data_IF_003655321400
#
_entry.id   IF_003655321400
#
_cell.length_a   1.000
_cell.length_b   1.000
_cell.length_c   1.000
_cell.angle_alpha   90.00
_cell.angle_beta   90.00
_cell.angle_gamma   90.00
#
_symmetry.space_group_name_H-M   'P 1'
#
loop_
_entity.id
_entity.type
_entity.pdbx_description
1 polymer ?
#
# COMPACT_ATOMS: atom_id res chain seq x y z
N UNK A 1 -17.22 7.87 -5.81
CA UNK A 1 -16.00 7.91 -6.54
C UNK A 1 -14.74 7.24 -4.90
N UNK A 2 -15.30 7.15 -3.84
CA UNK A 2 -14.64 6.83 -2.51
C UNK A 2 -14.36 5.56 -1.96
N UNK A 3 -15.01 4.65 -3.10
CA UNK A 3 -14.81 2.87 -2.95
C UNK A 3 -13.01 2.12 -3.26
N UNK A 4 -12.30 3.17 -3.81
CA UNK A 4 -11.24 2.36 -4.02
C UNK A 4 -9.88 2.81 -2.94
N UNK A 5 -10.43 3.44 -1.95
CA UNK A 5 -8.75 4.51 -1.58
C UNK A 5 -8.81 3.54 -0.44
N UNK A 6 -9.64 3.02 0.38
CA UNK A 6 -9.36 2.70 1.95
C UNK A 6 -8.82 1.09 1.58
N UNK A 7 -8.91 0.64 0.72
CA UNK A 7 -8.50 -1.15 0.60
C UNK A 7 -7.34 -1.04 0.15
N UNK A 8 -6.24 0.32 -0.02
CA UNK A 8 -4.57 0.20 -0.17
C UNK A 8 -4.17 -0.24 0.88
N UNK A 9 -3.92 0.24 1.76
CA UNK A 9 -3.74 0.51 3.16
C UNK A 9 -3.39 -1.00 4.20
N UNK A 10 -4.10 -1.95 3.74
CA UNK A 10 -3.90 -3.03 4.57
C UNK A 10 -3.29 -4.03 3.75
N UNK A 11 -2.14 -4.04 3.28
CA UNK A 11 -1.38 -5.02 2.35
C UNK A 11 -0.83 -5.68 3.91
N UNK A 12 -1.38 -6.75 4.56
CA UNK A 12 -1.21 -6.96 5.47
C UNK A 12 0.16 -7.80 5.20
N UNK A 13 1.50 -7.23 5.49
CA UNK A 13 2.55 -8.42 5.73
C UNK A 13 2.28 -9.45 7.29
N UNK A 14 1.73 -10.41 6.79
CA UNK A 14 1.95 -11.74 7.55
C UNK A 14 3.46 -12.02 7.74
N UNK A 15 3.47 -12.28 8.66
CA UNK A 15 4.99 -12.66 8.96
C UNK A 15 4.93 -14.31 7.80
N UNK A 16 4.98 -14.44 6.43
CA UNK A 16 5.09 -15.19 5.89
C UNK A 16 6.50 -15.43 5.65
N UNK A 17 7.33 -16.55 6.39
CA UNK A 17 8.37 -16.75 6.27
C UNK A 17 9.13 -16.31 4.64
N UNK A 18 10.39 -16.06 4.28
CA UNK A 18 10.53 -15.99 2.97
C UNK A 18 10.29 -17.07 1.74
N UNK A 19 9.55 -17.14 1.43
CA UNK A 19 8.89 -18.23 0.20
C UNK A 19 10.10 -18.40 -0.14
N UNK A 20 10.60 -19.11 -0.48
CA UNK A 20 12.01 -19.64 -1.30
C UNK A 20 11.47 -19.26 -2.69
N UNK A 21 11.76 -18.43 -3.72
CA UNK A 21 11.43 -18.16 -4.78
C UNK A 21 10.79 -19.04 -5.71
N UNK A 22 9.94 -19.27 -6.11
CA UNK A 22 9.36 -20.46 -6.59
C UNK A 22 10.17 -20.23 -7.76
N UNK A 23 10.70 -22.35 -8.08
CA UNK A 23 11.43 -22.32 -9.42
C UNK A 23 10.79 -21.36 -10.85
N UNK A 24 11.67 -20.91 -11.60
CA UNK A 24 11.93 -20.36 -12.56
C UNK A 24 10.85 -21.51 -13.78
N UNK A 25 9.45 -21.50 -14.34
CA UNK A 25 8.95 -22.70 -14.77
C UNK A 25 8.82 -22.15 -16.17
N UNK A 26 9.19 -21.24 -16.36
CA UNK A 26 9.32 -20.91 -17.87
C UNK A 26 8.29 -20.00 -18.44
N UNK A 27 7.37 -20.05 -17.68
CA UNK A 27 5.68 -19.53 -17.87
C UNK A 27 5.94 -17.88 -18.15
N UNK A 28 5.50 -17.67 -19.49
CA UNK A 28 5.54 -16.04 -19.89
C UNK A 28 3.97 -16.33 -20.30
N UNK A 29 3.34 -15.09 -19.51
CA UNK A 29 2.00 -14.22 -20.08
C UNK A 29 1.83 -14.24 -22.10
N UNK A 30 0.97 -14.57 -22.17
CA UNK A 30 0.45 -14.46 -23.07
C UNK A 30 0.59 -12.86 -24.60
N UNK A 31 2.06 -13.33 -25.44
CA UNK A 31 2.43 -12.27 -26.16
C UNK A 31 1.27 -11.55 -26.69
N UNK A 32 0.00 -11.74 -26.99
CA UNK A 32 -1.03 -11.11 -27.67
C UNK A 32 -1.11 -9.89 -26.56
N UNK A 33 -1.91 -10.40 -25.16
CA UNK A 33 -2.00 -9.77 -23.96
C UNK A 33 -1.15 -8.90 -23.70
N UNK A 34 -0.05 -9.12 -23.85
CA UNK A 34 1.17 -7.88 -23.49
C UNK A 34 1.31 -6.68 -24.28
N UNK A 35 1.46 -7.01 -26.07
CA UNK A 35 1.29 -6.59 -27.03
C UNK A 35 -0.03 -5.11 -26.86
N UNK A 36 -1.17 -5.98 -26.64
CA UNK A 36 -2.20 -5.00 -26.02
C UNK A 36 -2.33 -3.81 -25.11
N UNK A 37 -1.63 -4.75 -24.14
CA UNK A 37 -1.47 -3.79 -22.97
C UNK A 37 -0.49 -2.95 -23.00
N UNK A 38 0.96 -2.98 -24.06
CA UNK A 38 1.72 -2.19 -24.21
C UNK A 38 1.09 -0.98 -25.29
N UNK A 39 0.44 -0.85 -26.28
CA UNK A 39 -0.15 -0.12 -27.24
C UNK A 39 -1.40 0.45 -26.50
N UNK A 40 -1.87 -0.22 -25.00
CA UNK A 40 -2.93 0.93 -24.62
C UNK A 40 -2.19 1.73 -23.85
N UNK A 41 -1.35 1.19 -22.79
CA UNK A 41 -0.53 2.56 -22.05
C UNK A 41 0.19 3.45 -23.30
N UNK A 42 1.11 3.12 -24.18
CA UNK A 42 1.41 3.89 -25.20
C UNK A 42 0.60 5.14 -25.65
N UNK A 43 -0.96 4.96 -25.91
CA UNK A 43 -1.87 5.86 -26.31
C UNK A 43 -2.56 6.18 -25.55
N UNK A 44 -2.12 5.82 -24.02
CA UNK A 44 -3.01 6.92 -22.79
C UNK A 44 -1.52 7.64 -22.18
N UNK A 45 -0.46 6.97 -21.75
CA UNK A 45 0.26 8.20 -21.42
C UNK A 45 1.52 8.42 -21.84
N UNK A 46 1.28 8.32 -23.51
CA UNK A 46 2.69 8.57 -23.59
C UNK A 46 4.23 8.28 -23.90
N UNK A 47 3.84 7.32 -23.14
CA UNK A 47 5.02 5.64 -22.92
C UNK A 47 5.53 5.33 -24.18
N UNK A 48 6.61 5.06 -24.56
CA UNK A 48 7.83 4.29 -25.68
C UNK A 48 7.01 2.91 -25.62
N UNK A 49 5.62 2.56 -26.80
CA UNK A 49 5.36 1.19 -26.69
C UNK A 49 7.04 0.53 -26.69
N UNK A 50 7.78 0.30 -27.63
CA UNK A 50 8.65 -1.27 -27.28
C UNK A 50 9.14 -0.86 -26.40
N UNK A 51 9.74 0.30 -25.94
CA UNK A 51 9.86 -0.04 -24.01
C UNK A 51 9.26 -0.14 -23.23
N UNK A 52 7.85 -0.17 -23.51
CA UNK A 52 6.90 -0.72 -22.40
C UNK A 52 6.96 -2.33 -22.27
N UNK A 53 6.36 -2.97 -23.71
CA UNK A 53 6.74 -4.15 -24.15
C UNK A 53 7.82 -5.12 -24.39
N UNK A 54 8.79 -4.31 -23.79
CA UNK A 54 10.31 -5.04 -23.52
C UNK A 54 10.16 -5.44 -22.00
N UNK A 55 10.18 -3.73 -21.03
CA UNK A 55 9.50 -4.35 -20.04
C UNK A 55 9.26 -5.52 -19.51
N UNK A 56 7.87 -5.35 -20.00
CA UNK A 56 6.89 -6.91 -19.72
C UNK A 56 6.86 -7.91 -20.14
N UNK A 57 7.81 -7.91 -20.97
CA UNK A 57 8.44 -9.54 -21.21
C UNK A 57 9.23 -10.40 -20.23
N UNK A 58 9.63 -9.16 -19.62
CA UNK A 58 10.91 -9.87 -18.52
C UNK A 58 9.83 -9.78 -17.12
N UNK A 59 8.68 -9.48 -17.17
CA UNK A 59 7.63 -10.16 -16.34
C UNK A 59 7.12 -11.62 -15.83
N UNK A 60 7.36 -12.16 -15.26
CA UNK A 60 7.20 -13.75 -14.87
C UNK A 60 5.58 -13.92 -14.01
N UNK A 61 4.69 -14.71 -14.14
CA UNK A 61 3.99 -15.15 -13.73
C UNK A 61 4.19 -16.00 -12.16
N UNK A 62 3.78 -15.47 -11.20
CA UNK A 62 3.91 -15.61 -9.87
C UNK A 62 2.25 -16.30 -8.68
N UNK A 63 1.73 -18.24 -9.69
CA UNK A 63 0.88 -18.63 -9.24
C UNK A 63 0.22 -18.39 -7.38
N UNK A 64 1.86 -18.33 -6.75
CA UNK A 64 1.51 -18.35 -5.25
C UNK A 64 1.18 -16.90 -4.94
N UNK A 65 0.71 -15.88 -5.58
CA UNK A 65 0.21 -14.55 -5.26
C UNK A 65 -1.54 -14.35 -5.37
N UNK A 66 -2.14 -15.81 -6.76
CA UNK A 66 -2.92 -15.50 -6.67
C UNK A 66 -3.74 -16.23 -5.90
N UNK A 67 -2.75 -17.54 -5.10
CA UNK A 67 -3.36 -18.11 -3.74
C UNK A 67 -2.94 -17.31 -2.50
N UNK A 68 -2.07 -16.52 -2.30
CA UNK A 68 -2.07 -15.64 -1.37
C UNK A 68 -3.64 -14.47 -1.55
N UNK A 69 -3.51 -13.74 -2.43
CA UNK A 69 -4.83 -13.10 -2.67
C UNK A 69 -6.02 -13.53 -2.47
N UNK A 70 -6.43 -14.95 -2.74
CA UNK A 70 -7.68 -15.68 -2.20
C UNK A 70 -8.04 -16.04 -0.94
N UNK A 71 -6.93 -15.80 -0.05
CA UNK A 71 -6.94 -16.36 1.07
C UNK A 71 -6.22 -14.89 2.36
N UNK A 72 -6.85 -13.71 2.22
CA UNK A 72 -6.41 -12.69 3.16
C UNK A 72 -6.17 -12.82 4.39
N UNK A 73 -5.61 -12.54 5.56
CA UNK A 73 -5.86 -13.09 6.81
C UNK A 73 -6.80 -12.22 7.46
N UNK A 74 -6.93 -10.95 7.30
CA UNK A 74 -8.32 -10.16 7.78
C UNK A 74 -9.75 -10.57 7.25
N UNK A 75 -9.53 -11.45 6.35
CA UNK A 75 -11.12 -12.22 6.28
C UNK A 75 -11.33 -13.27 7.24
N UNK A 76 -10.64 -13.99 8.36
CA UNK A 76 -10.25 -15.23 8.79
C UNK A 76 -10.01 -14.76 10.35
N UNK A 77 -9.56 -13.53 10.76
CA UNK A 77 -9.18 -12.99 11.86
C UNK A 77 -10.28 -12.22 12.38
N UNK A 78 -10.86 -12.49 13.63
CA UNK A 78 -11.17 -11.50 14.83
C UNK A 78 -10.65 -9.95 15.38
N UNK A 79 -11.06 -9.23 15.23
CA UNK A 79 -10.71 -7.91 15.56
C UNK A 79 -9.64 -8.30 16.69
N UNK A 80 -9.92 -8.93 17.82
CA UNK A 80 -8.99 -9.37 18.88
C UNK A 80 -7.83 -9.84 18.69
N UNK A 81 -8.15 -10.69 17.97
CA UNK A 81 -7.36 -11.57 17.25
C UNK A 81 -6.42 -11.05 16.57
N UNK A 82 -6.50 -10.52 15.49
CA UNK A 82 -6.14 -9.26 14.53
C UNK A 82 -5.15 -8.40 15.02
N UNK A 83 -5.66 -7.76 16.41
CA UNK A 83 -4.51 -6.57 16.66
C UNK A 83 -3.82 -7.18 17.31
N UNK A 84 -3.60 -8.67 17.43
CA UNK A 84 -2.12 -9.09 18.19
C UNK A 84 -1.35 -8.97 17.40
N UNK A 85 -0.79 -9.05 16.32
CA UNK A 85 -0.49 -9.13 15.13
C UNK A 85 0.56 -7.92 15.19
N UNK A 86 0.07 -7.18 15.51
CA UNK A 86 0.65 -5.60 15.68
C UNK A 86 1.07 -4.90 16.88
N UNK A 87 0.35 -5.57 17.89
CA UNK A 87 0.38 -4.86 19.16
C UNK A 87 1.05 -5.64 20.21
N UNK A 88 2.69 -6.23 19.70
CA UNK A 88 3.41 -7.15 20.94
C UNK A 88 4.43 -6.17 21.47
N UNK A 89 4.47 -5.90 22.76
CA UNK A 89 5.76 -5.40 23.58
C UNK A 89 7.00 -5.00 22.42
N UNK A 90 7.52 -5.83 21.99
CA UNK A 90 8.54 -5.78 20.98
C UNK A 90 8.63 -4.78 19.86
N UNK A 91 7.25 -4.94 18.93
CA UNK A 91 6.49 -3.93 18.14
C UNK A 91 6.80 -2.06 18.67
N UNK A 92 6.13 -2.23 19.95
CA UNK A 92 5.94 -1.11 20.60
C UNK A 92 7.50 -0.77 21.16
N UNK A 93 7.99 -1.38 21.72
CA UNK A 93 9.58 -0.58 22.24
C UNK A 93 10.65 -0.33 20.82
N UNK A 94 10.30 -1.14 19.36
CA UNK A 94 11.42 -1.31 18.40
C UNK A 94 10.64 0.13 17.70
N UNK A 95 9.07 0.32 18.25
CA UNK A 95 8.08 1.51 17.76
C UNK A 95 9.15 2.93 18.24
N UNK A 96 9.10 3.07 19.34
CA UNK A 96 9.72 3.82 20.29
C UNK A 96 11.35 4.45 20.00
N UNK A 97 11.55 3.05 20.22
CA UNK A 97 13.22 3.53 19.32
C UNK A 97 13.23 3.91 17.56
N UNK A 98 12.30 3.48 16.89
CA UNK A 98 12.51 4.41 15.67
C UNK A 98 11.81 5.73 15.68
N UNK A 99 10.65 5.92 16.72
CA UNK A 99 10.85 7.61 16.93
C UNK A 99 11.70 8.19 17.22
N UNK A 100 12.55 7.69 18.55
CA UNK A 100 13.88 8.36 19.11
C UNK A 100 14.79 8.92 17.86
N UNK A 101 15.26 7.41 17.02
CA UNK A 101 15.99 7.75 15.88
C UNK A 101 15.60 8.68 14.94
N UNK A 102 14.59 9.03 14.31
CA UNK A 102 13.73 9.87 13.66
C UNK A 102 13.35 11.33 14.17
N UNK A 103 13.53 11.41 15.03
CA UNK A 103 12.86 12.42 16.26
C UNK A 103 12.68 13.82 15.55
N UNK A 104 14.08 14.29 14.86
CA UNK A 104 13.87 15.74 14.50
C UNK A 104 13.18 15.73 13.13
N UNK A 105 13.14 14.68 11.98
CA UNK A 105 12.54 14.46 11.02
C UNK A 105 10.91 14.26 11.57
N UNK A 106 10.76 13.75 12.46
CA UNK A 106 9.53 13.58 12.12
C UNK A 106 8.35 14.70 13.10
N UNK A 107 9.12 15.60 14.10
CA UNK A 107 8.70 16.61 14.44
C UNK A 107 8.48 17.91 13.49
N UNK A 108 9.65 17.78 12.61
CA UNK A 108 9.68 18.81 11.59
C UNK A 108 8.35 18.69 10.69
N UNK A 109 8.46 17.16 9.97
CA UNK A 109 7.21 17.31 8.86
C UNK A 109 6.07 17.17 9.82
N UNK A 110 5.84 16.95 10.98
CA UNK A 110 4.85 16.81 11.73
C UNK A 110 4.06 17.86 12.29
N UNK A 111 5.11 19.39 12.31
CA UNK A 111 4.57 20.08 12.90
C UNK A 111 4.52 21.27 10.97
N UNK A 112 5.09 21.05 10.18
CA UNK A 112 4.94 21.42 8.85
C UNK A 112 3.54 20.76 8.05
N UNK A 113 3.21 19.85 8.33
CA UNK A 113 1.95 19.14 7.99
C UNK A 113 1.13 18.98 8.41
N UNK A 114 1.01 19.55 9.60
CA UNK A 114 0.09 19.19 11.07
C UNK A 114 -0.82 17.89 10.96
N UNK A 115 0.67 17.29 11.11
CA UNK A 115 0.00 15.90 11.54
C UNK A 115 0.84 15.23 12.63
N UNK A 116 0.40 14.52 13.26
CA UNK A 116 0.85 14.19 14.77
C UNK A 116 2.14 13.18 14.32
N UNK A 117 3.04 13.01 15.21
CA UNK A 117 3.90 11.73 14.42
C UNK A 117 3.90 10.88 14.78
N UNK A 118 2.89 10.76 16.05
CA UNK A 118 2.69 9.29 16.39
C UNK A 118 1.75 8.34 15.09
N UNK A 119 1.16 9.15 14.30
CA UNK A 119 0.34 8.24 13.25
C UNK A 119 0.95 7.99 12.65
N UNK A 120 2.25 8.89 11.64
CA UNK A 120 2.82 8.54 10.86
C UNK A 120 3.99 7.14 11.30
N UNK A 121 4.50 7.12 12.70
CA UNK A 121 5.24 5.84 13.13
C UNK A 121 3.91 4.84 13.63
N UNK A 122 2.52 4.75 13.63
CA UNK A 122 1.96 3.95 13.60
C UNK A 122 1.46 3.29 12.26
N UNK A 123 1.83 4.20 11.09
CA UNK A 123 1.59 3.60 10.31
C UNK A 123 2.65 2.73 9.79
N UNK A 124 3.60 3.30 9.80
CA UNK A 124 5.03 2.60 9.82
C UNK A 124 5.01 1.22 10.17
N UNK A 125 4.67 1.31 11.11
CA UNK A 125 4.53 0.22 12.41
C UNK A 125 3.86 -1.05 11.63
N UNK A 126 2.43 -0.40 11.78
CA UNK A 126 1.34 -1.88 11.07
C UNK A 126 1.75 -2.11 9.65
N UNK A 127 1.89 -1.33 8.40
CA UNK A 127 2.26 -1.68 7.65
C UNK A 127 3.71 -2.46 7.33
N UNK A 128 4.72 -2.31 7.95
CA UNK A 128 6.05 -2.42 7.22
C UNK A 128 6.63 -2.83 8.44
N UNK A 129 6.72 -2.74 9.54
CA UNK A 129 7.37 -3.21 11.13
C UNK A 129 8.46 -2.04 10.88
N UNK A 130 8.04 -1.00 10.29
CA UNK A 130 9.12 0.16 10.79
C UNK A 130 10.53 0.37 9.83
N UNK A 131 9.20 -0.18 8.27
CA UNK A 131 10.63 -0.22 6.72
C UNK A 131 11.06 -2.23 7.04
N UNK A 132 10.97 -2.56 8.14
CA UNK A 132 11.77 -3.91 7.78
C UNK A 132 10.88 -4.91 6.91
N UNK A 133 9.85 -5.11 6.78
CA UNK A 133 9.10 -6.08 6.02
C UNK A 133 8.42 -5.31 4.93
N UNK A 134 9.10 -4.95 3.82
CA UNK A 134 8.96 -4.32 2.62
C UNK A 134 7.77 -4.96 1.68
N UNK A 135 8.35 -6.47 2.10
CA UNK A 135 7.94 -7.11 0.63
C UNK A 135 9.13 -7.60 -0.05
N UNK A 136 9.03 -8.45 -1.01
CA UNK A 136 10.48 -9.35 -1.25
C UNK A 136 9.98 -9.76 -2.73
N UNK A 137 8.63 -9.57 -3.54
CA UNK A 137 8.65 -9.62 -5.08
C UNK A 137 8.59 -8.69 -6.17
N UNK A 138 9.16 -8.77 -7.28
CA UNK A 138 9.68 -7.61 -8.06
C UNK A 138 7.95 -7.31 -8.36
N UNK A 139 7.63 -5.83 -8.12
CA UNK A 139 6.46 -5.58 -8.31
C UNK A 139 5.80 -5.29 -9.61
N UNK A 140 6.92 -5.04 -10.94
CA UNK A 140 6.43 -6.19 -12.30
C UNK A 140 5.75 -7.55 -11.85
N UNK A 141 6.32 -8.54 -11.61
CA UNK A 141 5.66 -9.40 -11.70
C UNK A 141 4.51 -9.74 -10.97
N UNK A 142 4.73 -8.91 -9.88
CA UNK A 142 3.39 -9.01 -8.52
C UNK A 142 1.83 -8.48 -9.62
N UNK A 143 2.08 -7.18 -10.01
CA UNK A 143 1.29 -6.56 -10.78
C UNK A 143 0.63 -7.23 -12.42
N UNK A 144 1.98 -7.33 -13.13
CA UNK A 144 1.72 -8.33 -13.98
C UNK A 144 0.55 -9.58 -13.71
N UNK A 145 1.26 -10.49 -12.81
CA UNK A 145 0.12 -11.60 -12.49
C UNK A 145 -1.11 -10.99 -12.43
N UNK A 146 -1.23 -10.62 -11.42
CA UNK A 146 -3.00 -9.56 -10.82
C UNK A 146 -3.51 -9.25 -11.97
N UNK A 147 -2.76 -8.33 -12.96
CA UNK A 147 -3.05 -7.98 -13.98
C UNK A 147 -4.10 -8.90 -14.91
N UNK A 148 -3.24 -9.94 -15.61
CA UNK A 148 -3.43 -10.71 -16.46
C UNK A 148 -4.03 -12.26 -15.87
N UNK A 149 -3.57 -12.92 -14.70
CA UNK A 149 -4.02 -14.08 -14.32
C UNK A 149 -5.35 -13.78 -13.15
N UNK A 150 -5.61 -12.90 -12.40
CA UNK A 150 -6.55 -12.43 -11.80
C UNK A 150 -7.78 -12.10 -11.69
N UNK A 151 -8.89 -12.95 -12.54
CA UNK A 151 -9.95 -11.85 -13.40
C UNK A 151 -11.01 -11.02 -12.33
N UNK A 152 -11.05 -11.63 -11.14
CA UNK A 152 -11.39 -10.92 -9.75
C UNK A 152 -11.28 -9.42 -9.81
N UNK A 153 -10.06 -8.51 -9.98
CA UNK A 153 -9.85 -7.71 -9.74
C UNK A 153 -8.49 -7.36 -10.85
N UNK A 154 -8.60 -8.48 -12.18
CA UNK A 154 -7.56 -7.95 -12.62
C UNK A 154 -7.38 -6.38 -13.84
N UNK A 155 -8.91 -5.87 -13.84
CA UNK A 155 -8.98 -4.73 -14.62
C UNK A 155 -8.12 -3.47 -13.20
N UNK A 156 -8.58 -3.51 -11.99
CA UNK A 156 -7.88 -2.84 -11.06
C UNK A 156 -6.10 -3.00 -10.89
N UNK A 157 -5.71 -4.21 -11.28
CA UNK A 157 -4.42 -4.32 -11.10
C UNK A 157 -3.24 -3.99 -12.62
N UNK A 158 -4.59 -4.27 -13.81
CA UNK A 158 -3.98 -3.48 -14.86
C UNK A 158 -3.89 -1.86 -14.74
N UNK A 159 -4.81 -1.19 -13.84
CA UNK A 159 -4.75 0.00 -13.84
C UNK A 159 -2.99 0.55 -12.90
N UNK A 160 -2.86 -0.41 -12.20
CA UNK A 160 -1.73 -0.33 -11.03
C UNK A 160 -0.42 -0.87 -11.94
N UNK A 161 -0.62 -1.82 -12.91
CA UNK A 161 0.45 -1.87 -13.69
C UNK A 161 0.81 -0.80 -14.58
N UNK A 162 0.06 0.08 -15.44
CA UNK A 162 0.43 1.29 -16.26
C UNK A 162 0.20 2.26 -15.11
N UNK A 163 0.06 2.44 -13.81
CA UNK A 163 1.01 3.47 -12.64
C UNK A 163 2.37 3.34 -12.84
N UNK A 164 2.36 1.58 -12.46
CA UNK A 164 4.19 1.47 -12.00
C UNK A 164 4.70 1.62 -13.03
N UNK A 165 4.58 1.26 -14.31
CA UNK A 165 5.15 1.64 -16.17
C UNK A 165 5.88 3.41 -15.71
N UNK A 166 4.66 4.27 -15.82
CA UNK A 166 4.60 5.21 -15.84
C UNK A 166 5.67 5.88 -13.94
N UNK A 167 4.94 5.76 -13.26
CA UNK A 167 6.25 5.88 -12.58
C UNK A 167 7.43 5.70 -12.22
N UNK A 168 8.38 4.70 -13.18
CA UNK A 168 9.24 4.31 -13.21
C UNK A 168 10.09 5.02 -13.93
N UNK A 169 9.20 5.36 -15.09
CA UNK A 169 9.47 6.50 -15.71
C UNK A 169 10.07 7.68 -15.29
N UNK A 170 9.11 8.04 -14.70
CA UNK A 170 8.93 9.41 -14.39
C UNK A 170 10.02 9.77 -13.09
N UNK A 171 10.48 8.62 -11.94
CA UNK A 171 11.45 8.88 -11.39
C UNK A 171 12.64 8.31 -11.43
N UNK A 172 12.74 7.81 -12.24
CA UNK A 172 13.90 7.11 -13.32
C UNK A 172 14.30 6.04 -12.24
N UNK A 173 13.59 5.27 -12.18
CA UNK A 173 13.67 3.76 -11.55
C UNK A 173 13.48 2.70 -12.03
N UNK A 174 14.27 1.35 -12.28
CA UNK A 174 14.33 0.62 -12.83
C UNK A 174 13.38 -0.12 -12.36
N UNK A 175 12.69 -0.87 -13.72
CA UNK A 175 11.17 -1.35 -13.21
C UNK A 175 11.11 -2.68 -12.78
N UNK A 176 12.73 -3.33 -13.30
CA UNK A 176 13.05 -5.05 -13.03
C UNK A 176 13.30 -5.15 -11.36
N UNK A 177 13.88 -3.97 -10.74
CA UNK A 177 14.50 -3.93 -9.64
C UNK A 177 13.33 -3.28 -8.35
N UNK A 178 12.74 -3.17 -8.66
CA UNK A 178 11.61 -2.25 -7.60
C UNK A 178 10.91 -4.03 -6.85
N UNK A 179 10.97 -3.88 -5.51
CA UNK A 179 10.29 -4.84 -4.46
C UNK A 179 9.32 -4.35 -3.78
N UNK A 180 8.59 -5.02 -3.51
CA UNK A 180 7.06 -4.83 -3.29
C UNK A 180 6.38 -6.16 -2.00
N UNK A 181 4.95 -5.80 -1.55
CA UNK A 181 4.28 -7.23 -1.47
C UNK A 181 3.79 -7.81 -2.67
N UNK A 182 3.22 -8.65 -2.17
CA UNK A 182 2.89 -9.88 -3.17
C UNK A 182 1.57 -9.16 -4.23
N UNK A 183 0.94 -7.70 -3.12
CA UNK A 183 -0.18 -7.21 -4.10
C UNK A 183 0.25 -6.08 -4.77
N UNK A 184 2.04 -5.58 -4.95
CA UNK A 184 2.74 -4.56 -5.73
C UNK A 184 2.20 -3.28 -5.04
N UNK A 185 1.93 -3.56 -3.68
CA UNK A 185 2.38 -1.91 -3.03
C UNK A 185 4.10 -2.11 -2.24
N UNK A 186 4.46 -0.67 -2.48
CA UNK A 186 5.68 -0.18 -2.16
C UNK A 186 6.29 0.90 -1.36
N UNK A 187 7.32 0.42 -0.77
CA UNK A 187 8.05 1.36 0.51
C UNK A 187 7.91 1.02 1.69
N UNK A 188 8.22 1.49 2.99
CA UNK A 188 8.06 1.18 4.73
C UNK A 188 6.10 2.08 4.48
N UNK A 189 5.38 2.45 3.83
CA UNK A 189 4.50 3.25 3.86
C UNK A 189 3.26 2.33 2.90
N UNK A 190 3.84 1.19 2.20
CA UNK A 190 3.13 -0.08 1.39
C UNK A 190 2.05 0.98 0.03
N UNK A 191 2.38 1.81 -0.73
CA UNK A 191 1.74 2.75 -1.60
C UNK A 191 1.44 1.79 -2.53
N UNK A 192 0.62 1.63 -3.31
CA UNK A 192 0.46 0.91 -4.66
C UNK A 192 0.51 2.26 -6.02
N UNK A 193 1.29 1.75 -6.74
CA UNK A 193 2.17 2.68 -7.70
C UNK A 193 0.79 3.70 -8.23
N UNK A 194 -0.55 3.91 -7.85
CA UNK A 194 -1.63 5.00 -8.09
C UNK A 194 -1.38 5.82 -7.01
N UNK A 195 -1.11 5.19 -5.28
CA UNK A 195 -1.26 6.18 -4.46
C UNK A 195 0.49 6.77 -4.77
N UNK A 196 1.52 6.29 -5.19
CA UNK A 196 2.68 6.94 -4.81
C UNK A 196 2.75 8.06 -6.11
N UNK A 197 2.01 7.84 -7.36
CA UNK A 197 1.93 8.93 -7.96
C UNK A 197 1.24 10.08 -7.40
N UNK A 198 0.37 10.34 -7.04
CA UNK A 198 -0.89 10.82 -5.95
C UNK A 198 0.05 11.84 -5.12
N UNK A 199 0.30 11.01 -3.82
CA UNK A 199 0.40 11.15 -2.41
C UNK A 199 2.15 11.75 -1.94
N UNK A 200 3.22 11.03 -3.13
CA UNK A 200 4.55 10.72 -2.68
C UNK A 200 4.82 12.64 -3.26
N UNK A 201 5.59 12.64 -1.60
CA UNK A 201 5.96 13.93 -1.41
C UNK A 201 7.44 14.37 -1.59
N UNK A 202 8.60 15.40 -2.56
CA UNK A 202 9.83 15.32 -1.86
C UNK A 202 9.73 16.45 -1.23
N UNK A 203 10.74 16.13 0.03
CA UNK A 203 11.75 16.66 0.63
C UNK A 203 12.62 17.44 0.50
N UNK A 204 13.46 16.99 -1.04
CA UNK A 204 14.64 17.75 -1.49
C UNK A 204 14.33 17.98 -2.99
N UNK A 205 15.51 18.25 -3.79
CA UNK A 205 15.66 18.36 -4.70
C UNK A 205 15.23 17.23 -5.46
N UNK A 206 14.55 17.20 -6.69
CA UNK A 206 13.91 15.75 -7.57
C UNK A 206 12.38 14.88 -6.74
N UNK A 207 13.05 13.98 -7.88
CA UNK A 207 11.84 12.58 -7.57
C UNK A 207 11.58 12.43 -6.03
N UNK A 208 10.37 12.17 -5.08
CA UNK A 208 10.24 11.46 -3.95
C UNK A 208 10.89 10.12 -3.81
N UNK A 209 11.95 10.07 -3.14
CA UNK A 209 11.78 8.52 -2.72
C UNK A 209 11.79 8.11 -1.76
N UNK A 210 10.45 7.26 -1.85
CA UNK A 210 9.89 6.65 -1.04
C UNK A 210 10.73 4.63 -0.34
N UNK A 211 11.43 5.01 -1.09
CA UNK A 211 12.11 3.32 -0.42
C UNK A 211 13.46 3.54 0.82
N UNK A 212 13.78 4.58 0.90
CA UNK A 212 14.78 4.42 1.18
C UNK A 212 15.46 6.22 1.84
N UNK A 213 14.35 7.18 1.50
CA UNK A 213 14.64 9.07 2.12
C UNK A 213 13.07 8.52 2.95
N UNK A 214 14.14 8.86 4.31
CA UNK A 214 13.19 8.93 5.49
C UNK A 214 11.95 10.61 5.49
N UNK A 215 12.61 11.14 5.24
CA UNK A 215 11.81 12.44 5.06
C UNK A 215 10.68 12.44 3.98
N UNK A 216 10.84 12.02 3.08
CA UNK A 216 9.96 11.86 1.77
C UNK A 216 8.77 10.90 2.46
N UNK A 217 9.25 9.86 2.88
CA UNK A 217 8.41 8.85 3.60
C UNK A 217 7.42 9.39 4.11
N UNK A 218 8.61 10.05 5.41
CA UNK A 218 7.21 10.89 6.81
C UNK A 218 6.25 11.82 5.84
N UNK A 219 6.74 12.83 4.70
CA UNK A 219 6.14 13.88 4.37
C UNK A 219 5.19 13.49 3.62
N UNK A 220 5.12 12.13 3.23
CA UNK A 220 3.80 11.40 2.10
C UNK A 220 2.94 10.64 2.93
N UNK A 221 3.29 10.07 4.00
CA UNK A 221 2.22 9.59 4.70
C UNK A 221 1.77 10.78 5.58
N UNK A 222 2.24 11.94 6.10
CA UNK A 222 1.61 13.16 6.30
C UNK A 222 0.40 14.15 5.40
N UNK A 223 1.16 13.98 4.44
CA UNK A 223 0.34 14.21 2.71
C UNK A 223 -1.22 12.73 2.69
N UNK A 224 -0.76 12.15 2.79
CA UNK A 224 -1.78 11.27 2.60
C UNK A 224 -2.85 11.34 3.77
N UNK A 225 -2.64 11.48 4.75
CA UNK A 225 -3.58 11.84 5.84
C UNK A 225 -4.42 12.85 5.80
N UNK A 226 -3.94 14.06 5.47
CA UNK A 226 -4.24 15.17 5.13
C UNK A 226 -5.17 15.45 3.59
N UNK A 227 -4.89 14.67 2.76
CA UNK A 227 -5.43 14.43 1.42
C UNK A 227 -6.81 13.67 1.61
N UNK A 228 -6.70 12.60 2.71
CA UNK A 228 -7.91 11.87 3.21
C UNK A 228 -8.61 12.55 4.51
N UNK A 229 -8.87 13.81 4.80
CA UNK A 229 -9.41 14.87 5.92
C UNK A 229 -8.96 14.41 7.19
N UNK A 230 -7.56 14.47 7.39
CA UNK A 230 -6.99 14.60 8.65
C UNK A 230 -7.16 16.13 9.00
N UNK A 231 -7.68 16.60 10.31
CA UNK A 231 -7.70 17.62 10.83
C UNK A 231 -6.34 17.49 11.76
N UNK A 232 -5.86 18.30 12.33
CA UNK A 232 -4.79 18.42 13.40
C UNK A 232 -5.78 18.70 15.03
N UNK A 233 -5.61 17.74 15.60
CA UNK A 233 -5.95 18.03 17.08
C UNK A 233 -7.41 17.56 17.10
N UNK A 234 -8.12 17.01 16.47
CA UNK A 234 -9.46 16.13 16.16
C UNK A 234 -9.37 14.84 16.88
N UNK A 235 -10.35 14.17 17.56
CA UNK A 235 -10.15 12.77 18.18
C UNK A 235 -10.16 11.89 16.81
N UNK A 236 -9.22 10.80 16.74
CA UNK A 236 -8.86 10.07 15.97
C UNK A 236 -10.07 8.76 15.91
N UNK A 237 -10.56 8.63 17.55
CA UNK A 237 -11.40 7.85 17.87
C UNK A 237 -11.85 8.16 18.92
N UNK A 238 -12.85 7.59 19.81
CA UNK A 238 -13.69 7.72 20.96
C UNK A 238 -14.44 6.81 21.58
N UNK A 239 -14.14 6.28 22.68
CA UNK A 239 -14.29 4.80 23.82
C UNK A 239 -16.25 5.21 23.65
N UNK A 240 -16.37 3.90 23.38
CA UNK A 240 -17.92 4.13 23.45
C UNK A 240 -18.52 2.98 24.58
N UNK A 241 -19.59 3.12 25.43
CA UNK A 241 -20.06 1.93 26.31
C UNK A 241 -21.55 1.86 25.38
N UNK A 242 -21.52 0.44 25.08
CA UNK A 242 -22.90 -0.05 24.88
C UNK A 242 -23.57 -0.50 25.96
N UNK A 243 -24.55 -0.25 26.19
CA UNK A 243 -25.99 -0.19 26.61
C UNK A 243 -26.32 -1.66 26.32
N UNK A 244 -26.39 -2.32 27.87
CA UNK A 244 -27.23 -4.09 27.34
C UNK A 244 -28.47 -3.79 26.74
N UNK A 245 -28.55 -5.21 25.41
CA UNK A 245 -29.48 -4.96 24.74
C UNK A 245 -29.51 -4.27 23.73
N UNK A 246 -28.97 -3.32 23.66
CA UNK A 246 -28.35 -2.07 22.79
C UNK A 246 -27.99 -3.25 21.45
N UNK A 247 -29.03 -3.17 20.11
CA UNK A 247 -28.48 -3.94 18.73
C UNK A 247 -28.31 -2.69 17.30
N UNK A 248 -27.17 -2.88 17.20
CA UNK A 248 -26.52 -2.19 16.11
C UNK A 248 -26.10 -2.77 14.91
N UNK A 249 -27.41 -2.41 13.59
CA UNK A 249 -26.97 -3.02 11.97
C UNK A 249 -25.59 -2.51 11.67
N UNK A 250 -24.58 -2.59 11.65
CA UNK A 250 -23.31 -2.91 11.01
C UNK A 250 -23.19 -3.30 9.73
N UNK A 251 -23.07 -2.81 8.22
CA UNK A 251 -22.69 -3.41 7.44
C UNK A 251 -21.09 -2.99 7.27
N UNK A 252 -20.17 -4.47 7.38
CA UNK A 252 -19.14 -4.19 7.84
C UNK A 252 -18.48 -3.86 5.99
N UNK A 253 -18.89 -3.80 4.86
CA UNK A 253 -19.01 -3.62 3.84
C UNK A 253 -19.19 -2.30 3.59
N UNK A 254 -20.00 -1.43 4.27
CA UNK A 254 -20.10 0.02 4.42
C UNK A 254 -19.02 0.99 4.52
N UNK A 255 -18.34 1.38 4.07
CA UNK A 255 -17.36 2.05 4.07
C UNK A 255 -17.71 4.06 4.24
N UNK A 256 -18.78 4.05 4.14
CA UNK A 256 -19.73 5.67 3.68
C UNK A 256 -19.52 6.28 5.15
N UNK A 257 -19.22 7.02 5.54
CA UNK A 257 -19.53 7.85 7.25
C UNK A 257 -20.57 8.80 6.98
N UNK A 258 -22.04 7.94 6.94
CA UNK A 258 -22.90 8.61 6.59
C UNK A 258 -23.96 8.30 8.26
N UNK A 259 -23.55 8.18 9.30
CA UNK A 259 -23.80 8.22 10.54
C UNK A 259 -23.09 9.32 11.56
N UNK A 260 -23.39 10.01 12.46
CA UNK A 260 -23.13 10.97 13.55
C UNK A 260 -23.02 9.84 14.82
N UNK A 261 -21.94 10.44 15.76
CA UNK A 261 -22.20 9.73 16.89
C UNK A 261 -23.57 10.02 17.53
N UNK A 262 -24.24 11.09 17.55
CA UNK A 262 -25.82 11.40 18.34
C UNK A 262 -26.31 10.92 17.48
N UNK A 263 -26.64 10.24 15.88
CA UNK A 263 -27.75 9.13 15.69
C UNK A 263 -27.28 7.98 16.27
N UNK A 264 -25.98 7.66 16.53
CA UNK A 264 -25.52 6.16 17.10
C UNK A 264 -25.92 6.08 18.81
N UNK A 265 -26.25 7.04 19.24
CA UNK A 265 -26.33 7.16 20.87
C UNK A 265 -28.13 7.46 21.52
N UNK A 266 -28.94 7.19 19.99
CA UNK A 266 -30.28 7.15 19.99
C UNK A 266 -30.86 5.97 20.04
#
# INVERSE_FOLDING_TARGET
MLRSILFALLSLTVLVRPAAAAPDTGAHFPRASLERFAAQVARRDGLNRARVLWILRQARPQPSIVAMMNRPAEQVLKWWQYRRIFLTPQRIDEGAAFWRAHRRSLERIGAEQGVNPRYIVAILGVETYYGRLTGSFRVLDALSTLAFDYPQRGHFFAGQLERFLVLTQRDRLDPLSVKGSYAGAMGPMQFMPSAYLRYAVSTGKGPPNLFTNWDDIFASVAHYLRAHGWQYGAPVLSRVRIEPGAHFAVDPDRLALDRTVGTLAT
#
